data_IF_978266992989
#
_entry.id   IF_978266992989
#
_cell.length_a   1.000
_cell.length_b   1.000
_cell.length_c   1.000
_cell.angle_alpha   90.00
_cell.angle_beta   90.00
_cell.angle_gamma   90.00
#
_symmetry.space_group_name_H-M   'P 1'
#
loop_
_entity.id
_entity.type
_entity.pdbx_description
1 polymer ?
#
# COMPACT_ATOMS: atom_id res chain seq x y z
N UNK A 1 -18.85 -25.08 5.85
CA UNK A 1 -18.23 -25.12 7.31
C UNK A 1 -18.31 -23.18 7.04
N UNK A 2 -18.91 -22.61 7.93
CA UNK A 2 -18.67 -20.75 7.61
C UNK A 2 -17.90 -20.64 8.63
N UNK A 3 -16.78 -19.71 7.94
CA UNK A 3 -15.63 -19.02 9.30
C UNK A 3 -16.32 -17.76 9.29
N UNK A 4 -16.16 -17.32 10.05
CA UNK A 4 -16.39 -15.48 9.94
C UNK A 4 -14.64 -15.04 11.05
N UNK A 5 -14.38 -13.58 9.88
CA UNK A 5 -13.48 -13.23 9.95
C UNK A 5 -13.27 -12.45 11.00
N UNK A 6 -12.88 -12.71 12.53
CA UNK A 6 -12.65 -11.46 13.24
C UNK A 6 -11.37 -10.67 13.04
N UNK A 7 -10.77 -10.61 12.70
CA UNK A 7 -9.87 -9.59 12.40
C UNK A 7 -8.39 -10.23 11.11
N UNK A 8 -8.53 -8.91 10.49
CA UNK A 8 -7.30 -9.03 9.57
C UNK A 8 -6.47 -8.31 10.30
N UNK A 9 -4.85 -9.18 9.43
CA UNK A 9 -3.73 -8.80 10.12
C UNK A 9 -2.45 -8.53 8.58
N UNK A 10 -2.34 -7.28 8.26
CA UNK A 10 -1.72 -6.75 7.10
C UNK A 10 -0.37 -6.23 7.10
N UNK A 11 -0.42 -6.72 8.80
CA UNK A 11 0.97 -6.34 9.20
C UNK A 11 2.84 -7.32 9.16
N UNK A 12 3.41 -6.68 8.67
CA UNK A 12 4.81 -8.17 8.51
C UNK A 12 5.43 -8.00 9.90
N UNK A 13 6.08 -6.65 9.85
CA UNK A 13 6.58 -6.58 11.24
C UNK A 13 5.94 -5.69 12.21
N UNK A 14 5.64 -6.86 13.16
CA UNK A 14 5.00 -6.41 14.69
C UNK A 14 5.40 -5.42 15.53
N UNK A 15 6.20 -4.52 15.20
CA UNK A 15 7.02 -3.19 15.97
C UNK A 15 5.56 -1.66 15.79
N UNK A 16 5.09 -1.64 17.15
CA UNK A 16 4.48 -0.54 17.41
C UNK A 16 4.72 0.96 17.00
N UNK A 17 6.18 0.68 16.88
CA UNK A 17 6.82 1.57 16.64
C UNK A 17 6.85 2.65 15.07
N UNK A 18 6.98 1.23 14.04
CA UNK A 18 6.54 1.33 12.73
C UNK A 18 5.56 2.05 12.21
N UNK A 19 3.87 2.24 12.87
CA UNK A 19 2.87 2.67 12.09
C UNK A 19 3.00 4.28 13.19
N UNK A 20 3.65 4.15 14.06
CA UNK A 20 3.97 5.42 14.29
C UNK A 20 4.79 6.73 13.67
N UNK A 21 5.75 5.90 13.08
CA UNK A 21 7.16 6.40 12.52
C UNK A 21 6.27 6.58 10.64
N UNK A 22 5.54 6.10 10.62
CA UNK A 22 5.06 6.10 9.28
C UNK A 22 3.98 7.29 9.15
N UNK A 23 3.34 7.57 10.63
CA UNK A 23 2.15 8.54 10.70
C UNK A 23 3.19 10.32 10.74
N UNK A 24 4.11 9.71 11.85
CA UNK A 24 4.85 11.20 11.82
C UNK A 24 5.73 11.13 10.70
N UNK A 25 6.26 10.94 9.66
CA UNK A 25 7.20 10.76 8.52
C UNK A 25 6.17 11.52 7.40
N UNK A 26 4.93 11.14 7.23
CA UNK A 26 4.17 11.90 6.59
C UNK A 26 3.50 12.80 6.70
N UNK A 27 2.97 13.11 8.22
CA UNK A 27 2.41 14.70 8.17
C UNK A 27 3.89 15.28 8.61
N UNK A 28 4.93 15.15 8.97
CA UNK A 28 6.22 15.80 8.86
C UNK A 28 6.45 15.96 7.53
N UNK A 29 6.35 15.31 6.39
CA UNK A 29 6.66 15.95 5.28
C UNK A 29 5.69 16.45 4.78
N UNK A 30 4.37 16.30 5.06
CA UNK A 30 3.24 18.39 4.66
C UNK A 30 3.71 19.05 5.45
N UNK A 31 4.01 19.07 6.72
CA UNK A 31 4.04 20.32 7.43
C UNK A 31 5.72 21.36 6.72
N UNK A 32 6.58 20.22 6.41
CA UNK A 32 8.00 20.66 6.03
C UNK A 32 7.63 21.11 4.79
N UNK A 33 7.02 21.35 3.87
CA UNK A 33 6.63 21.43 2.72
C UNK A 33 6.10 22.31 2.70
N UNK A 34 5.26 22.87 3.41
CA UNK A 34 4.16 23.68 3.68
C UNK A 34 4.73 25.17 4.50
N UNK A 35 6.11 24.88 4.05
CA UNK A 35 7.11 25.68 5.02
C UNK A 35 8.53 26.04 3.91
N UNK A 36 8.05 25.59 2.52
CA UNK A 36 9.08 25.58 1.66
C UNK A 36 10.18 24.40 2.17
N UNK A 37 10.36 23.67 2.79
CA UNK A 37 11.42 23.00 3.40
C UNK A 37 11.67 21.82 2.83
N UNK A 38 11.71 21.57 1.79
CA UNK A 38 11.75 20.81 0.28
C UNK A 38 12.90 19.36 1.03
N UNK A 39 13.74 19.58 1.02
CA UNK A 39 15.10 18.82 1.40
C UNK A 39 14.45 17.70 2.61
N UNK A 40 14.46 18.61 3.90
CA UNK A 40 13.70 17.91 4.32
C UNK A 40 12.22 17.42 4.74
N UNK A 41 11.49 17.75 3.76
CA UNK A 41 10.34 16.89 3.46
C UNK A 41 10.16 15.57 2.81
N UNK A 42 11.03 15.79 1.93
CA UNK A 42 11.60 14.58 0.77
C UNK A 42 12.08 13.49 1.92
N UNK A 43 13.06 13.84 2.77
CA UNK A 43 13.94 13.03 3.72
C UNK A 43 12.70 12.18 5.07
N UNK A 44 11.87 13.12 5.53
CA UNK A 44 11.02 12.56 5.89
C UNK A 44 9.94 11.62 5.74
N UNK A 45 9.58 12.25 4.10
CA UNK A 45 8.58 11.23 3.42
C UNK A 45 9.08 10.24 3.25
N UNK A 46 10.02 9.61 2.73
CA UNK A 46 11.19 8.57 2.60
C UNK A 46 11.09 7.53 3.65
N UNK A 47 11.37 8.34 5.23
CA UNK A 47 11.41 7.80 5.96
C UNK A 47 9.90 6.95 6.88
N UNK A 48 8.72 8.09 6.37
CA UNK A 48 7.22 7.58 6.33
C UNK A 48 6.80 6.63 5.26
N UNK A 49 7.01 6.80 3.97
CA UNK A 49 7.17 5.39 3.08
C UNK A 49 7.69 4.06 3.40
N UNK A 50 9.08 4.08 3.60
CA UNK A 50 9.57 2.98 4.60
C UNK A 50 9.53 2.34 5.55
N UNK A 51 8.83 3.16 5.99
CA UNK A 51 7.91 2.59 7.64
C UNK A 51 6.76 2.01 6.96
N UNK A 52 6.23 2.38 6.25
CA UNK A 52 4.42 1.91 5.79
C UNK A 52 4.99 0.42 5.03
N UNK A 53 6.19 0.63 4.16
CA UNK A 53 6.05 -0.82 2.96
C UNK A 53 6.87 -1.88 4.74
N UNK A 54 7.58 -1.48 5.34
CA UNK A 54 8.01 -2.23 6.34
C UNK A 54 6.91 -3.11 7.42
N UNK A 55 6.06 -1.88 7.71
CA UNK A 55 4.62 -2.55 8.06
C UNK A 55 3.78 -3.68 7.07
N UNK A 56 3.63 -2.85 6.06
CA UNK A 56 2.66 -3.98 5.60
C UNK A 56 2.92 -5.71 4.66
N UNK A 57 2.16 -6.51 4.72
CA UNK A 57 2.44 -7.65 4.15
C UNK A 57 3.44 -8.03 2.95
N UNK A 58 4.48 -8.73 2.58
CA UNK A 58 5.34 -8.47 1.49
C UNK A 58 4.20 -8.55 -0.06
N UNK A 59 3.77 -9.64 0.22
CA UNK A 59 2.26 -10.18 -0.84
C UNK A 59 1.50 -9.02 -1.10
N UNK A 60 0.90 -8.55 0.05
CA UNK A 60 -0.05 -7.35 -0.61
C UNK A 60 0.84 -5.81 -1.21
N UNK A 61 2.43 -5.89 -0.92
CA UNK A 61 2.55 -4.47 -1.13
C UNK A 61 3.63 -5.40 -2.51
N UNK A 62 3.43 -6.05 -2.56
CA UNK A 62 3.95 -7.08 -4.21
C UNK A 62 2.97 -7.21 -5.05
N UNK A 63 1.72 -7.58 -4.67
CA UNK A 63 0.73 -7.29 -5.39
C UNK A 63 0.51 -5.60 -6.21
N UNK A 64 0.21 -4.93 -4.95
CA UNK A 64 -0.05 -3.25 -5.22
C UNK A 64 1.20 -2.97 -6.18
N UNK A 65 2.61 -3.30 -5.82
CA UNK A 65 3.19 -2.72 -6.65
C UNK A 65 3.37 -3.14 -7.63
N UNK A 66 2.52 -4.05 -8.31
CA UNK A 66 2.70 -4.88 -9.88
C UNK A 66 1.38 -4.01 -10.60
N UNK A 67 0.24 -3.47 -9.69
CA UNK A 67 -0.68 -2.18 -10.25
C UNK A 67 -0.11 -1.16 -10.21
N UNK A 68 1.09 -0.78 -9.40
CA UNK A 68 1.24 0.36 -9.65
C UNK A 68 2.38 0.77 -10.95
N UNK A 69 3.23 -0.70 -10.83
CA UNK A 69 3.88 -0.79 -12.28
C UNK A 69 3.28 -0.65 -13.64
N UNK A 70 2.05 -1.39 -13.30
CA UNK A 70 1.58 -1.66 -14.97
C UNK A 70 0.63 -0.20 -15.36
N UNK A 71 0.26 0.77 -14.00
CA UNK A 71 -0.22 1.74 -14.07
C UNK A 71 0.62 2.90 -14.61
N UNK A 72 1.93 2.84 -14.20
CA UNK A 72 3.07 3.44 -14.58
C UNK A 72 3.36 3.48 -15.74
N UNK A 73 3.69 1.87 -16.32
CA UNK A 73 3.77 1.91 -17.39
C UNK A 73 2.83 2.48 -18.62
N UNK A 74 1.63 2.06 -18.59
CA UNK A 74 0.58 2.99 -19.51
C UNK A 74 0.50 4.20 -19.55
N UNK A 75 0.60 4.52 -18.35
CA UNK A 75 0.63 6.23 -18.28
C UNK A 75 1.91 7.03 -19.17
N UNK A 76 2.99 6.72 -18.48
CA UNK A 76 4.68 7.43 -19.18
C UNK A 76 4.58 6.76 -20.59
N UNK A 77 4.76 5.14 -20.85
CA UNK A 77 5.28 4.44 -21.49
C UNK A 77 4.27 3.96 -22.85
N UNK A 78 3.27 3.23 -22.43
CA UNK A 78 2.40 3.13 -23.93
C UNK A 78 1.40 3.84 -24.16
N UNK A 79 0.77 4.91 -23.63
CA UNK A 79 0.02 5.76 -23.73
C UNK A 79 0.46 7.04 -23.40
N UNK A 80 1.37 7.51 -23.22
CA UNK A 80 2.00 8.93 -22.92
C UNK A 80 0.72 10.35 -23.54
N UNK A 81 0.18 10.79 -22.23
CA UNK A 81 -0.21 12.09 -22.51
C UNK A 81 0.82 13.02 -23.69
N UNK A 82 0.36 14.61 -23.70
CA UNK A 82 0.52 15.27 -24.44
C UNK A 82 1.64 15.93 -23.67
N UNK A 83 1.86 16.10 -22.35
CA UNK A 83 2.35 16.62 -21.48
C UNK A 83 3.93 15.27 -21.49
N UNK A 84 3.42 13.87 -21.45
CA UNK A 84 4.51 12.72 -21.15
C UNK A 84 5.33 12.26 -22.51
N UNK A 85 4.36 12.77 -23.88
CA UNK A 85 5.41 13.01 -25.18
C UNK A 85 6.17 13.29 -25.39
N UNK A 86 7.05 14.25 -24.96
CA UNK A 86 8.08 14.91 -24.55
C UNK A 86 9.48 14.03 -23.72
N UNK A 87 9.09 13.71 -23.00
CA UNK A 87 10.20 13.01 -22.44
C UNK A 87 10.73 11.84 -23.07
N UNK A 88 12.24 12.06 -22.94
CA UNK A 88 12.90 10.99 -23.25
C UNK A 88 12.56 9.75 -22.96
N UNK A 89 13.02 8.22 -23.42
CA UNK A 89 12.76 7.10 -22.95
C UNK A 89 12.82 6.80 -21.44
N UNK A 90 14.32 6.85 -21.29
CA UNK A 90 14.84 7.19 -20.04
C UNK A 90 14.23 7.52 -18.51
N UNK A 91 13.70 9.23 -19.35
CA UNK A 91 12.67 10.01 -17.82
C UNK A 91 11.40 9.23 -18.01
N UNK A 92 11.04 8.59 -19.26
CA UNK A 92 9.63 7.98 -18.80
C UNK A 92 9.43 6.83 -18.19
N UNK A 93 10.69 5.90 -17.97
CA UNK A 93 11.09 4.62 -17.19
C UNK A 93 11.45 5.28 -15.93
N UNK A 94 12.01 6.21 -15.40
CA UNK A 94 12.43 6.82 -14.31
C UNK A 94 10.66 7.42 -13.97
N UNK A 95 9.76 7.78 -14.10
CA UNK A 95 9.24 8.42 -13.91
C UNK A 95 7.63 7.31 -13.50
N UNK A 96 7.77 5.99 -14.13
CA UNK A 96 7.11 4.85 -14.19
C UNK A 96 7.89 4.46 -12.92
N UNK A 97 9.10 4.00 -12.16
CA UNK A 97 9.60 3.83 -11.00
C UNK A 97 8.77 4.58 -9.87
N UNK A 98 9.18 6.18 -9.88
CA UNK A 98 8.75 6.74 -9.09
C UNK A 98 7.06 7.09 -8.66
N UNK A 99 6.16 6.76 -10.00
CA UNK A 99 4.61 6.32 -9.80
C UNK A 99 4.82 4.39 -8.99
N UNK A 100 5.53 4.06 -9.67
CA UNK A 100 5.02 2.75 -8.78
C UNK A 100 5.42 3.07 -7.09
N UNK A 101 6.33 3.29 -7.07
CA UNK A 101 6.85 3.61 -5.92
C UNK A 101 5.91 4.40 -4.74
N UNK A 102 5.50 5.17 -5.06
CA UNK A 102 4.25 6.34 -4.18
C UNK A 102 3.08 5.50 -4.51
N UNK A 103 2.97 5.16 -5.62
CA UNK A 103 1.69 4.36 -5.31
C UNK A 103 1.50 3.00 -4.47
N UNK A 104 2.70 2.26 -4.83
CA UNK A 104 2.40 1.30 -3.66
C UNK A 104 2.48 1.69 -2.19
N UNK A 105 3.31 2.73 -1.53
CA UNK A 105 3.09 3.24 -0.62
C UNK A 105 2.22 3.76 -0.07
N UNK A 106 1.57 4.35 -1.28
CA UNK A 106 0.40 5.10 -0.76
C UNK A 106 -1.34 4.25 -0.36
N UNK A 107 -0.96 2.87 -1.51
CA UNK A 107 -1.94 1.75 -1.48
C UNK A 107 -1.64 1.10 -0.21
N UNK A 108 -0.20 0.51 -0.06
CA UNK A 108 -0.09 0.07 1.39
C UNK A 108 -0.62 0.51 2.77
N UNK A 109 -0.58 2.27 2.77
CA UNK A 109 -1.48 2.67 3.93
C UNK A 109 -2.81 3.06 3.64
N UNK A 110 -3.31 2.70 2.79
CA UNK A 110 -4.82 2.51 2.49
C UNK A 110 -5.42 1.28 2.91
N UNK A 111 -4.42 0.38 2.98
CA UNK A 111 -5.33 -1.27 2.65
C UNK A 111 -4.73 -1.32 4.53
N UNK A 112 -3.32 -0.66 5.09
CA UNK A 112 -3.84 -0.60 6.83
C UNK A 112 -4.35 -0.21 7.50
N UNK A 113 -4.76 1.14 6.76
CA UNK A 113 -6.11 2.06 7.62
C UNK A 113 -7.35 1.08 7.64
N UNK A 114 -7.40 0.75 6.37
CA UNK A 114 -8.91 0.17 6.07
C UNK A 114 -8.61 -1.29 7.20
N UNK A 115 -7.17 -2.13 7.28
CA UNK A 115 -7.35 -3.46 8.25
C UNK A 115 -7.71 -2.81 9.68
N UNK A 116 -7.37 -1.64 9.79
CA UNK A 116 -7.16 -1.13 11.49
C UNK A 116 -8.95 -0.61 11.76
N UNK A 117 -9.42 0.03 10.56
CA UNK A 117 -11.23 0.16 10.60
C UNK A 117 -11.99 -1.01 10.43
N UNK A 118 -11.29 -2.18 9.88
CA UNK A 118 -11.91 -3.48 9.83
C UNK A 118 -12.03 -4.25 11.27
N UNK A 119 -10.79 -4.10 11.55
CA UNK A 119 -10.81 -4.75 13.22
C UNK A 119 -11.75 -4.03 14.33
N UNK A 120 -11.40 -2.84 14.56
CA UNK A 120 -12.25 -1.23 14.93
C UNK A 120 -14.22 -1.94 15.06
N UNK A 121 -14.32 -2.00 14.22
CA UNK A 121 -15.90 -2.28 13.41
C UNK A 121 -16.04 -3.65 13.86
N UNK A 122 -15.26 -4.88 13.15
CA UNK A 122 -15.78 -6.03 13.57
C UNK A 122 -15.15 -6.77 14.23
N UNK A 123 -14.32 -6.22 15.30
CA UNK A 123 -14.18 -6.69 16.74
C UNK A 123 -13.94 -5.59 18.35
N UNK A 124 -14.08 -4.66 17.65
CA UNK A 124 -14.34 -3.73 18.56
C UNK A 124 -15.63 -3.68 19.16
N UNK A 125 -16.06 -3.02 18.06
CA UNK A 125 -17.89 -2.43 17.90
C UNK A 125 -18.77 -4.19 17.59
N UNK A 126 -18.27 -4.92 17.61
CA UNK A 126 -19.28 -6.39 17.30
C UNK A 126 -19.98 -6.19 16.44
N UNK A 127 -20.06 -5.50 15.46
CA UNK A 127 -21.10 -4.94 13.68
C UNK A 127 -20.55 -6.78 13.35
N UNK A 128 -20.41 -7.53 13.43
CA UNK A 128 -19.98 -8.78 12.92
C UNK A 128 -18.75 -9.03 11.64
N UNK A 129 -17.86 -9.92 11.44
CA UNK A 129 -16.65 -9.85 10.37
C UNK A 129 -17.18 -10.38 9.28
N UNK A 130 -16.65 -10.91 8.15
CA UNK A 130 -16.88 -11.16 6.67
C UNK A 130 -16.88 -12.91 7.05
N UNK A 131 -17.93 -13.05 6.57
CA UNK A 131 -18.56 -14.72 6.28
C UNK A 131 -17.64 -15.59 5.12
N UNK A 132 -16.74 -16.13 5.75
CA UNK A 132 -16.12 -16.89 4.58
C UNK A 132 -16.62 -18.47 4.59
N UNK A 133 -17.41 -19.29 3.65
CA UNK A 133 -17.74 -20.15 3.30
C UNK A 133 -16.82 -21.08 2.42
N UNK A 134 -15.82 -22.27 3.19
CA UNK A 134 -15.02 -22.78 2.19
C UNK A 134 -16.04 -23.99 2.22
N UNK A 135 -16.05 -24.47 0.99
CA UNK A 135 -16.69 -25.63 0.27
C UNK A 135 -15.21 -26.35 0.14
N UNK A 136 -15.24 -27.64 1.18
CA UNK A 136 -14.32 -28.83 0.96
C UNK A 136 -14.27 -28.93 -0.07
N UNK A 137 -13.27 -28.97 -1.06
CA UNK A 137 -13.40 -29.80 -1.92
C UNK A 137 -13.01 -31.49 -1.58
N UNK A 138 -13.68 -32.33 -1.56
CA UNK A 138 -14.03 -33.99 -1.56
C UNK A 138 -13.15 -34.05 -2.78
N UNK A 139 -11.95 -33.07 -3.39
CA UNK A 139 -11.55 -33.68 -4.94
C UNK A 139 -10.74 -34.94 -4.59
N UNK A 140 -10.83 -35.77 -5.08
CA UNK A 140 -10.35 -36.52 -5.34
C UNK A 140 -10.13 -37.72 -4.77
N UNK A 141 -10.96 -38.76 -4.17
CA UNK A 141 -10.32 -40.37 -3.80
C UNK A 141 -11.26 -40.77 -4.50
N UNK A 142 -10.18 -41.08 -6.10
CA UNK A 142 -11.03 -42.10 -6.98
C UNK A 142 -10.30 -42.17 -8.26
N UNK A 143 -9.02 -43.64 -7.88
CA UNK A 143 -8.33 -43.83 -8.73
C UNK A 143 -7.82 -45.58 -8.64
#
# INVERSE_FOLDING_TARGET
MSYRVKRIDPYWIKNPILPVVAVVGVLGALALISKDMVVPAIASAVIGGAAVILSTQPAVSAVLGSLGLIGGLMTFVLVPNSQNASMTLPMRLLSTLLFTLFYTVLMDGVALIIAVLYNLFAGGLGLGGLSLDLEEDDGAGGA
#
